data_IF_607907817859
#
_entry.id   IF_607907817859
#
_cell.length_a   1.000
_cell.length_b   1.000
_cell.length_c   1.000
_cell.angle_alpha   90.00
_cell.angle_beta   90.00
_cell.angle_gamma   90.00
#
_symmetry.space_group_name_H-M   'P 1'
#
loop_
_entity.id
_entity.type
_entity.pdbx_description
1 polymer ?
#
# COMPACT_ATOMS: atom_id res chain seq x y z
N UNK A 1 -13.06 -8.20 10.38
CA UNK A 1 -13.36 -7.24 8.77
C UNK A 1 -11.93 -7.34 8.33
N UNK A 2 -11.37 -7.11 6.80
CA UNK A 2 -9.90 -6.91 6.68
C UNK A 2 -9.73 -5.54 6.54
N UNK A 3 -8.38 -5.45 6.92
CA UNK A 3 -8.01 -4.10 6.86
C UNK A 3 -7.17 -4.50 5.26
N UNK A 4 -6.54 -3.49 4.66
CA UNK A 4 -5.91 -3.52 3.67
C UNK A 4 -4.44 -2.15 4.47
N UNK A 5 -3.50 -1.81 3.97
CA UNK A 5 -2.58 -1.12 3.78
C UNK A 5 -1.50 -1.16 2.16
N UNK A 6 -1.28 0.03 1.83
CA UNK A 6 -0.52 0.06 0.94
C UNK A 6 0.40 1.21 0.92
N UNK A 7 1.79 0.75 0.63
CA UNK A 7 2.70 1.91 0.80
C UNK A 7 3.52 2.23 -0.47
N UNK A 8 4.08 3.17 -1.13
CA UNK A 8 4.10 2.89 -2.77
C UNK A 8 5.66 4.09 -2.61
N UNK A 9 6.21 3.79 -3.39
CA UNK A 9 7.03 4.65 -3.98
C UNK A 9 8.31 4.21 -2.72
N UNK A 10 8.85 3.52 -2.70
CA UNK A 10 9.66 2.46 -1.84
C UNK A 10 10.57 2.23 -1.84
N UNK A 11 11.07 2.68 -3.25
CA UNK A 11 12.62 2.36 -3.96
C UNK A 11 13.88 2.07 -3.03
N UNK A 12 13.60 3.32 -2.17
CA UNK A 12 14.74 3.10 -0.87
C UNK A 12 14.57 2.70 0.28
N UNK A 13 13.85 1.86 0.12
CA UNK A 13 13.61 0.88 1.59
C UNK A 13 14.53 0.18 0.85
N UNK A 14 15.23 -0.89 1.39
CA UNK A 14 16.04 -1.44 1.48
C UNK A 14 15.04 -3.16 1.63
N UNK A 15 15.51 -4.06 1.00
CA UNK A 15 15.01 -5.52 1.50
C UNK A 15 15.01 -6.08 3.33
N UNK A 16 15.90 -5.39 3.60
CA UNK A 16 16.37 -5.95 5.11
C UNK A 16 15.49 -4.82 5.83
N UNK A 17 15.60 -3.31 5.58
CA UNK A 17 14.71 -2.54 6.12
C UNK A 17 13.28 -3.11 6.40
N UNK A 18 12.78 -3.49 4.94
CA UNK A 18 11.29 -3.87 5.16
C UNK A 18 11.10 -4.86 5.75
N UNK A 19 12.66 -5.62 5.96
CA UNK A 19 12.10 -6.91 7.05
C UNK A 19 11.85 -6.80 8.37
N UNK A 20 12.69 -5.92 8.53
CA UNK A 20 12.70 -5.19 9.93
C UNK A 20 11.54 -4.03 10.24
N UNK A 21 10.68 -3.79 9.12
CA UNK A 21 9.49 -3.20 9.65
C UNK A 21 8.30 -4.09 9.70
N UNK A 22 8.85 -5.03 8.77
CA UNK A 22 7.60 -6.09 9.27
C UNK A 22 7.33 -6.63 10.57
N UNK A 23 8.47 -6.61 11.03
CA UNK A 23 8.67 -7.34 12.85
C UNK A 23 8.16 -6.39 13.92
N UNK A 24 8.13 -5.31 13.04
CA UNK A 24 7.62 -4.27 13.87
C UNK A 24 5.82 -3.99 13.42
N UNK A 25 5.50 -4.14 12.43
CA UNK A 25 4.25 -4.34 11.74
C UNK A 25 3.52 -5.56 12.71
N UNK A 26 3.77 -6.83 12.35
CA UNK A 26 3.24 -8.22 13.66
C UNK A 26 3.67 -7.56 15.36
N UNK A 27 4.30 -7.26 15.57
CA UNK A 27 4.04 -6.29 17.25
C UNK A 27 3.28 -5.43 17.70
N UNK A 28 2.95 -4.21 16.33
CA UNK A 28 1.76 -3.21 16.42
C UNK A 28 0.39 -4.21 16.77
N UNK A 29 0.27 -5.19 15.69
CA UNK A 29 -0.69 -6.16 15.35
C UNK A 29 -1.06 -6.73 16.76
N UNK A 30 0.22 -7.50 17.92
CA UNK A 30 0.07 -8.43 18.47
C UNK A 30 -0.14 -10.01 17.97
N UNK A 31 0.58 -10.20 16.58
CA UNK A 31 0.37 -11.51 16.16
C UNK A 31 1.76 -12.01 15.67
N UNK A 32 2.07 -13.07 16.17
CA UNK A 32 3.23 -13.86 15.76
C UNK A 32 3.54 -14.17 14.54
N UNK A 33 3.93 -13.96 13.56
CA UNK A 33 4.33 -14.42 12.16
C UNK A 33 4.53 -16.12 12.28
N UNK A 34 4.41 -17.20 11.90
CA UNK A 34 4.34 -18.22 11.24
C UNK A 34 4.88 -18.91 10.02
N UNK A 35 4.92 -18.34 8.63
CA UNK A 35 4.85 -18.82 7.37
C UNK A 35 5.89 -17.45 6.79
N UNK A 36 6.11 -17.69 5.84
CA UNK A 36 7.11 -16.76 5.04
C UNK A 36 7.85 -17.74 3.54
N UNK A 37 8.35 -16.71 3.15
CA UNK A 37 9.62 -17.01 2.20
C UNK A 37 9.53 -15.54 1.01
N UNK A 38 10.30 -16.14 -0.14
CA UNK A 38 10.79 -15.12 -0.64
C UNK A 38 10.23 -15.24 -2.45
N UNK A 39 10.54 -14.54 -3.19
CA UNK A 39 10.07 -15.12 -4.74
C UNK A 39 11.63 -15.12 -5.20
N UNK A 40 12.01 -16.31 -5.95
CA UNK A 40 13.42 -16.14 -6.76
C UNK A 40 13.05 -16.90 -8.11
N UNK A 41 13.90 -16.85 -8.86
CA UNK A 41 14.23 -17.40 -10.43
C UNK A 41 14.73 -18.88 -10.44
N UNK A 42 13.80 -19.96 -10.38
CA UNK A 42 13.97 -21.00 -10.42
C UNK A 42 14.49 -21.66 -12.11
N UNK A 43 15.87 -22.32 -12.71
CA UNK A 43 16.08 -22.82 -13.99
C UNK A 43 15.39 -24.48 -13.39
N UNK A 44 14.21 -24.06 -14.44
CA UNK A 44 13.58 -25.72 -14.45
C UNK A 44 13.30 -25.56 -15.99
N UNK A 45 14.13 -26.41 -16.61
CA UNK A 45 14.46 -27.07 -18.51
C UNK A 45 14.22 -25.90 -19.42
N UNK A 46 14.72 -25.04 -18.96
CA UNK A 46 15.13 -23.95 -20.16
C UNK A 46 14.19 -22.60 -20.00
N UNK A 47 12.83 -22.66 -19.76
CA UNK A 47 12.53 -21.52 -19.17
C UNK A 47 12.87 -20.54 -17.53
N UNK A 48 12.83 -19.54 -17.29
CA UNK A 48 12.83 -18.94 -16.01
C UNK A 48 11.46 -18.70 -15.59
N UNK A 49 11.15 -19.60 -14.64
CA UNK A 49 10.12 -19.72 -13.86
C UNK A 49 10.56 -18.90 -12.45
N UNK A 50 9.09 -18.11 -11.88
CA UNK A 50 9.12 -17.57 -10.78
C UNK A 50 8.48 -18.67 -9.73
N UNK A 51 9.54 -18.76 -8.41
CA UNK A 51 8.85 -20.04 -7.43
C UNK A 51 8.79 -19.01 -6.10
N UNK A 52 8.05 -18.99 -4.91
CA UNK A 52 7.94 -18.60 -4.02
C UNK A 52 8.86 -20.05 -2.85
N UNK A 53 9.75 -19.51 -2.30
CA UNK A 53 10.99 -20.32 -1.43
C UNK A 53 10.13 -20.06 -0.03
N UNK A 54 9.90 -21.07 0.25
CA UNK A 54 8.95 -21.49 1.96
C UNK A 54 10.69 -21.17 2.51
N UNK A 55 11.00 -20.33 3.38
CA UNK A 55 11.99 -20.34 3.87
C UNK A 55 11.40 -19.80 5.84
N UNK A 56 12.35 -20.66 7.22
CA UNK A 56 12.33 -19.47 7.90
C UNK A 56 12.53 -18.48 8.30
N UNK A 57 12.70 -17.57 9.40
CA UNK A 57 12.83 -16.10 9.68
C UNK A 57 14.40 -15.97 9.96
N UNK A 58 15.09 -17.20 10.17
CA UNK A 58 16.56 -16.70 9.84
C UNK A 58 17.11 -17.84 8.47
N UNK A 59 16.86 -17.96 8.17
CA UNK A 59 17.15 -18.44 6.28
C UNK A 59 16.43 -17.18 5.67
N UNK A 60 15.65 -16.64 5.44
CA UNK A 60 14.50 -15.47 4.76
C UNK A 60 16.02 -14.63 5.17
N UNK A 61 16.12 -13.66 6.32
CA UNK A 61 16.88 -13.06 6.80
C UNK A 61 18.69 -13.00 6.19
N UNK A 62 19.10 -14.40 6.22
CA UNK A 62 20.46 -14.83 5.42
C UNK A 62 20.19 -14.73 3.97
N UNK A 63 18.97 -15.00 3.21
CA UNK A 63 19.03 -14.73 2.09
C UNK A 63 18.63 -13.24 1.95
N UNK A 64 18.01 -12.27 2.62
CA UNK A 64 17.59 -10.90 2.60
C UNK A 64 18.86 -10.28 2.32
N UNK A 65 20.01 -10.50 3.38
CA UNK A 65 21.32 -9.59 3.81
C UNK A 65 22.44 -10.20 2.66
N UNK A 66 22.23 -10.82 2.15
CA UNK A 66 23.22 -11.58 1.07
C UNK A 66 22.90 -11.31 -0.76
N UNK A 67 21.81 -10.69 -0.51
CA UNK A 67 20.81 -10.30 -1.44
C UNK A 67 20.48 -11.01 -2.65
N UNK A 68 20.69 -12.74 -1.96
CA UNK A 68 19.46 -13.74 -3.29
C UNK A 68 17.90 -13.43 -3.09
N UNK A 69 17.30 -13.15 -1.89
CA UNK A 69 16.11 -12.69 -1.51
C UNK A 69 15.97 -10.95 -1.85
N UNK A 70 15.20 -10.26 -2.53
CA UNK A 70 14.89 -9.23 -2.99
C UNK A 70 13.29 -9.55 -2.72
N UNK A 71 11.99 -9.93 -2.86
CA UNK A 71 11.00 -9.69 -2.60
C UNK A 71 10.65 -10.79 -1.69
N UNK A 72 9.46 -10.27 -0.58
CA UNK A 72 9.20 -11.50 0.54
C UNK A 72 7.96 -11.53 0.53
N UNK A 73 7.65 -12.34 1.60
CA UNK A 73 6.43 -12.19 1.90
C UNK A 73 6.38 -13.11 3.73
N UNK A 74 5.64 -12.13 4.64
CA UNK A 74 5.90 -13.07 5.94
C UNK A 74 4.38 -13.15 6.52
N UNK A 75 3.93 -13.80 6.83
CA UNK A 75 2.35 -14.17 7.39
C UNK A 75 2.37 -15.02 8.30
N UNK A 76 0.80 -14.56 9.29
CA UNK A 76 0.41 -15.01 10.11
C UNK A 76 -0.88 -15.75 9.82
N UNK A 77 -0.54 -17.36 10.04
CA UNK A 77 -1.87 -18.44 9.16
C UNK A 77 -2.40 -19.08 10.56
N UNK A 78 -3.58 -18.69 10.53
CA UNK A 78 -4.46 -19.63 11.79
C UNK A 78 -4.28 -20.95 11.30
N UNK A 79 -4.73 -21.72 10.53
CA UNK A 79 -4.79 -23.23 9.74
C UNK A 79 -4.20 -23.10 8.75
N UNK A 80 -3.12 -24.24 8.44
CA UNK A 80 -2.51 -24.68 7.30
C UNK A 80 -3.23 -24.89 5.83
N UNK A 81 -4.77 -24.51 6.22
CA UNK A 81 -5.60 -24.92 4.64
C UNK A 81 -6.35 -23.76 4.82
N UNK A 82 -6.00 -22.75 5.52
CA UNK A 82 -7.00 -21.27 5.50
C UNK A 82 -6.45 -19.84 4.84
N UNK A 83 -7.20 -18.97 4.46
CA UNK A 83 -6.46 -17.79 4.46
C UNK A 83 -5.66 -17.19 5.98
N UNK A 84 -4.74 -16.85 5.77
CA UNK A 84 -3.64 -15.74 6.65
C UNK A 84 -4.52 -14.56 6.82
N UNK A 85 -4.31 -14.47 8.57
CA UNK A 85 -4.78 -13.23 9.69
C UNK A 85 -4.00 -12.34 9.05
N UNK A 86 -2.90 -12.33 9.07
CA UNK A 86 -2.43 -10.71 8.69
C UNK A 86 -0.81 -11.47 7.39
N UNK A 87 -0.91 -10.16 7.04
CA UNK A 87 0.41 -10.49 5.92
C UNK A 87 1.64 -9.23 5.71
N UNK A 88 2.55 -9.54 5.68
CA UNK A 88 3.18 -7.92 5.01
C UNK A 88 4.15 -8.81 4.37
N UNK A 89 4.35 -7.81 2.74
CA UNK A 89 4.78 -8.10 1.42
C UNK A 89 5.76 -7.33 1.45
N UNK A 90 6.97 -7.33 1.00
CA UNK A 90 7.79 -6.37 0.39
C UNK A 90 7.86 -7.10 -1.17
N UNK A 91 7.81 -5.78 -2.01
CA UNK A 91 7.97 -5.99 -3.79
C UNK A 91 8.43 -4.80 -4.21
N UNK A 92 9.52 -5.81 -5.35
CA UNK A 92 10.32 -4.90 -6.33
C UNK A 92 9.99 -4.61 -7.78
N UNK A 93 10.80 -4.11 -8.44
CA UNK A 93 9.87 -4.39 -9.53
C UNK A 93 10.88 -6.01 -10.65
N UNK A 94 11.41 -6.72 -9.89
CA UNK A 94 11.38 -7.68 -10.80
C UNK A 94 10.46 -8.66 -10.37
N UNK A 95 10.29 -8.78 -9.26
CA UNK A 95 8.96 -9.61 -9.20
C UNK A 95 7.21 -9.27 -9.06
N UNK A 96 7.36 -8.25 -8.65
CA UNK A 96 6.30 -7.23 -8.03
C UNK A 96 5.61 -6.25 -9.22
N UNK A 97 6.62 -5.62 -10.06
CA UNK A 97 6.23 -5.04 -11.26
C UNK A 97 6.47 -3.38 -10.78
N UNK A 98 6.32 -3.58 -9.24
CA UNK A 98 6.89 -2.22 -8.70
C UNK A 98 7.13 -1.85 -7.48
N UNK A 99 7.73 -0.83 -7.02
CA UNK A 99 8.08 -0.85 -5.40
C UNK A 99 7.20 -0.62 -4.51
N UNK A 100 7.06 -1.76 -3.77
CA UNK A 100 5.66 -0.85 -2.66
C UNK A 100 5.65 -2.21 -1.59
N UNK A 101 4.99 -2.03 -0.60
CA UNK A 101 4.85 -2.82 0.72
C UNK A 101 2.98 -3.16 0.81
N UNK A 102 2.77 -4.02 0.60
CA UNK A 102 1.59 -4.48 0.79
C UNK A 102 1.47 -5.20 2.05
N UNK A 103 0.24 -4.80 3.26
CA UNK A 103 -0.07 -5.50 4.22
C UNK A 103 -1.67 -5.63 4.06
N UNK A 104 -2.36 -7.09 4.92
CA UNK A 104 -3.07 -7.35 4.94
C UNK A 104 -3.75 -7.75 6.39
N UNK A 105 -4.73 -7.28 7.53
CA UNK A 105 -4.71 -7.17 8.64
C UNK A 105 -6.37 -7.71 9.22
N UNK A 106 -6.66 -8.72 9.82
CA UNK A 106 -8.12 -9.10 9.86
C UNK A 106 -7.98 -8.04 11.23
N UNK A 107 -8.71 -7.02 11.74
CA UNK A 107 -8.49 -6.85 12.75
C UNK A 107 -10.35 -5.79 13.09
N UNK A 108 -10.39 -5.11 13.98
CA UNK A 108 -11.65 -4.18 14.26
C UNK A 108 -11.64 -2.90 13.98
N UNK A 109 -10.09 -2.10 13.72
CA UNK A 109 -10.47 -0.69 13.91
C UNK A 109 -8.74 -0.25 12.61
N UNK A 110 -8.59 0.38 12.53
CA UNK A 110 -7.16 1.09 11.62
C UNK A 110 -6.17 1.52 12.81
N UNK A 111 -6.47 1.69 13.76
CA UNK A 111 -5.66 2.03 15.42
C UNK A 111 -4.29 1.73 15.40
N UNK A 112 -3.81 0.20 15.35
CA UNK A 112 -2.24 -0.15 14.74
C UNK A 112 -2.16 0.18 13.54
N UNK A 113 -2.59 -0.17 12.54
CA UNK A 113 -2.16 0.04 11.54
C UNK A 113 -1.72 1.80 11.26
N UNK A 114 -2.44 2.82 11.84
CA UNK A 114 -2.06 3.99 11.45
C UNK A 114 -0.93 4.93 12.77
N UNK A 115 -0.40 3.68 14.07
CA UNK A 115 0.82 3.94 14.58
C UNK A 115 1.60 3.13 14.03
N UNK A 116 1.81 1.83 13.34
CA UNK A 116 2.44 1.53 12.44
C UNK A 116 3.18 2.37 11.44
N UNK A 117 1.95 2.72 10.86
CA UNK A 117 2.47 4.10 9.59
C UNK A 117 3.29 5.20 9.89
N UNK A 118 2.93 5.49 10.98
CA UNK A 118 3.42 6.63 11.66
C UNK A 118 4.92 6.47 11.81
N UNK A 119 5.17 5.28 12.71
CA UNK A 119 6.28 4.95 13.03
C UNK A 119 7.42 4.55 11.32
N UNK A 120 6.71 3.87 10.18
CA UNK A 120 7.33 3.51 9.21
C UNK A 120 7.72 4.95 8.48
N UNK A 121 6.77 5.77 8.31
CA UNK A 121 6.90 6.85 8.09
C UNK A 121 8.77 7.85 8.41
N UNK A 122 8.59 8.21 9.73
CA UNK A 122 9.20 8.52 10.79
C UNK A 122 10.62 8.18 10.51
N UNK A 123 10.88 6.70 9.81
CA UNK A 123 12.21 6.29 9.46
C UNK A 123 12.51 5.44 8.23
N UNK A 124 11.47 6.07 7.82
CA UNK A 124 11.75 5.53 6.11
C UNK A 124 11.34 6.37 5.22
N UNK A 125 12.39 6.35 3.86
CA UNK A 125 11.35 7.06 2.65
C UNK A 125 10.57 6.25 1.48
N UNK A 126 9.55 6.69 1.75
CA UNK A 126 7.77 6.75 1.01
C UNK A 126 7.26 7.42 0.39
N UNK A 127 6.68 7.23 -0.97
CA UNK A 127 6.04 7.89 -1.59
C UNK A 127 4.70 8.68 -0.72
N UNK A 128 4.14 7.32 -0.74
CA UNK A 128 2.48 7.89 -0.51
C UNK A 128 2.59 6.58 0.23
N UNK A 129 1.25 6.41 1.00
CA UNK A 129 0.47 5.21 1.89
C UNK A 129 -1.18 5.39 1.89
N UNK A 130 -1.59 4.54 1.45
CA UNK A 130 -3.49 3.77 1.73
C UNK A 130 -3.81 2.88 2.81
N UNK A 131 -4.92 3.15 3.40
CA UNK A 131 -5.48 2.29 4.58
C UNK A 131 -6.70 2.01 3.85
N UNK A 132 -7.35 0.84 3.81
CA UNK A 132 -8.81 0.97 3.00
C UNK A 132 -9.05 -0.52 4.19
N UNK A 133 -10.52 -1.16 3.87
CA UNK A 133 -10.97 -2.16 3.73
C UNK A 133 -11.61 -3.20 3.20
N UNK A 134 -11.82 -4.30 3.20
CA UNK A 134 -11.84 -5.29 2.02
C UNK A 134 -12.70 -6.43 2.59
N UNK A 135 -13.70 -7.23 1.78
CA UNK A 135 -14.31 -7.84 1.96
C UNK A 135 -13.58 -9.52 2.85
N UNK A 136 -12.46 -9.60 2.19
CA UNK A 136 -11.40 -11.06 2.58
C UNK A 136 -9.85 -10.18 2.37
N UNK A 137 -8.40 -10.80 2.74
CA UNK A 137 -7.64 -10.41 2.64
C UNK A 137 -6.71 -10.87 1.09
N UNK A 138 -7.35 -11.60 0.35
CA UNK A 138 -6.92 -12.08 -1.35
C UNK A 138 -7.40 -10.70 -1.86
N UNK A 139 -8.66 -10.27 -1.43
CA UNK A 139 -8.88 -9.09 -2.31
C UNK A 139 -8.39 -7.88 -1.90
N UNK A 140 -7.79 -7.66 -0.61
CA UNK A 140 -7.07 -6.81 -0.07
C UNK A 140 -5.35 -6.87 -0.51
N UNK A 141 -4.77 -8.25 -0.99
CA UNK A 141 -3.85 -8.29 -0.99
C UNK A 141 -3.56 -7.63 -2.79
N UNK A 142 -4.48 -8.28 -3.82
CA UNK A 142 -4.67 -7.86 -5.03
C UNK A 142 -5.09 -6.20 -5.07
N UNK A 143 -5.71 -5.62 -4.60
CA UNK A 143 -5.61 -4.11 -4.14
C UNK A 143 -4.63 -3.56 -4.45
N UNK A 144 -4.01 -3.83 -3.29
CA UNK A 144 -2.60 -3.35 -3.35
C UNK A 144 -1.65 -3.15 -4.30
N UNK A 145 -1.45 -4.06 -5.21
CA UNK A 145 -1.13 -3.85 -6.82
C UNK A 145 -1.92 -3.36 -7.88
N UNK A 146 -2.92 -3.43 -7.39
CA UNK A 146 -4.27 -2.69 -8.64
C UNK A 146 -4.53 -4.39 -9.28
N UNK A 147 -4.60 -5.55 -9.26
CA UNK A 147 -4.00 -6.83 -9.77
C UNK A 147 -5.66 -7.21 -10.06
N UNK A 148 -5.99 -7.88 -10.51
CA UNK A 148 -7.56 -8.47 -10.77
C UNK A 148 -8.80 -8.33 -10.66
N UNK A 149 -8.33 -6.91 -10.89
CA UNK A 149 -9.09 -5.83 -11.26
C UNK A 149 -10.71 -6.01 -9.86
N UNK A 150 -10.02 -5.92 -8.75
CA UNK A 150 -10.45 -6.24 -7.62
C UNK A 150 -10.90 -4.36 -7.38
N UNK A 151 -12.33 -4.07 -6.08
CA UNK A 151 -12.77 -2.70 -6.30
C UNK A 151 -13.14 -3.07 -5.03
N UNK A 152 -12.86 -1.46 -4.30
CA UNK A 152 -13.38 -1.54 -2.73
C UNK A 152 -14.72 -0.70 -2.84
N UNK A 153 -14.71 0.51 -3.26
CA UNK A 153 -15.30 1.16 -4.46
C UNK A 153 -16.41 1.23 -5.53
N UNK A 154 -17.81 1.58 -5.36
CA UNK A 154 -18.51 1.62 -6.59
C UNK A 154 -18.31 2.41 -7.91
N UNK A 155 -17.58 3.81 -7.17
CA UNK A 155 -16.75 4.62 -8.28
C UNK A 155 -15.37 4.31 -8.55
N UNK A 156 -15.13 3.10 -8.48
CA UNK A 156 -13.54 2.88 -8.74
C UNK A 156 -13.23 2.43 -10.02
N UNK A 157 -12.44 2.57 -11.26
CA UNK A 157 -11.71 2.07 -12.22
C UNK A 157 -11.08 1.20 -11.73
N UNK A 158 -10.92 0.32 -11.58
CA UNK A 158 -9.85 -1.21 -11.23
C UNK A 158 -8.67 -1.09 -12.19
N UNK A 159 -8.30 -1.37 -13.15
CA UNK A 159 -7.81 -0.87 -13.92
C UNK A 159 -6.55 0.28 -14.56
N UNK A 160 -7.06 1.22 -13.75
CA UNK A 160 -6.65 2.71 -14.03
C UNK A 160 -5.46 2.78 -13.32
N UNK A 161 -5.09 2.28 -12.19
CA UNK A 161 -4.55 2.25 -10.89
C UNK A 161 -2.99 1.15 -11.63
N UNK A 162 -3.30 0.02 -12.52
CA UNK A 162 -2.14 -0.75 -12.71
C UNK A 162 -1.72 -0.14 -14.00
N UNK A 163 -2.25 0.53 -14.32
CA UNK A 163 -1.64 1.79 -15.60
C UNK A 163 -0.62 2.40 -15.11
N UNK A 164 -0.36 3.01 -14.24
CA UNK A 164 0.24 4.04 -13.39
C UNK A 164 1.60 3.23 -13.31
N UNK A 165 1.24 2.26 -12.44
CA UNK A 165 2.12 1.25 -11.86
C UNK A 165 3.78 1.37 -12.88
N UNK A 166 4.86 1.58 -12.85
CA UNK A 166 6.48 1.86 -13.70
C UNK A 166 6.87 0.99 -14.25
N UNK A 167 6.56 -0.20 -13.46
CA UNK A 167 7.34 -1.43 -13.97
C UNK A 167 6.37 -2.18 -14.88
N UNK A 168 5.41 -2.99 -14.95
CA UNK A 168 4.59 -3.78 -15.79
C UNK A 168 4.05 -2.79 -17.35
N UNK A 169 3.47 -1.65 -16.95
CA UNK A 169 2.93 -1.03 -17.72
C UNK A 169 4.05 0.42 -18.82
N UNK A 170 4.77 0.60 -17.53
CA UNK A 170 5.94 1.87 -17.56
C UNK A 170 4.70 2.87 -17.57
N UNK A 171 4.37 2.78 -16.70
CA UNK A 171 3.48 4.05 -15.96
C UNK A 171 3.87 5.39 -15.03
N UNK A 172 3.59 6.61 -15.52
CA UNK A 172 4.43 7.32 -14.61
C UNK A 172 4.65 7.59 -13.16
N UNK A 173 4.13 6.38 -12.63
CA UNK A 173 3.79 6.13 -10.82
C UNK A 173 3.22 8.03 -10.51
N UNK A 174 2.36 8.56 -11.21
CA UNK A 174 1.91 9.78 -10.96
C UNK A 174 1.12 10.08 -9.65
N UNK A 175 0.74 8.22 -8.79
CA UNK A 175 0.81 8.53 -7.59
C UNK A 175 1.18 8.68 -6.40
N UNK A 176 2.89 8.90 -6.90
CA UNK A 176 4.02 9.56 -5.71
C UNK A 176 4.03 11.01 -5.77
N UNK A 177 3.40 11.68 -6.14
CA UNK A 177 3.76 13.18 -6.35
C UNK A 177 2.24 14.24 -6.92
N UNK A 178 1.74 13.92 -7.68
CA UNK A 178 0.84 14.41 -8.88
C UNK A 178 -0.77 14.58 -9.12
N UNK A 179 -0.78 13.26 -8.40
CA UNK A 179 -2.34 12.75 -8.23
C UNK A 179 -2.32 11.76 -7.24
N UNK A 180 -3.52 11.61 -6.56
CA UNK A 180 -3.82 10.47 -5.66
C UNK A 180 -4.27 9.27 -6.58
N UNK A 181 -4.39 7.80 -6.01
CA UNK A 181 -5.23 6.21 -6.18
C UNK A 181 -6.85 7.09 -6.15
N UNK A 182 -7.25 7.07 -5.20
CA UNK A 182 -8.51 7.65 -4.88
C UNK A 182 -8.22 8.17 -3.31
N UNK A 183 -9.05 8.99 -3.12
CA UNK A 183 -9.01 9.27 -0.96
C UNK A 183 -9.80 7.91 -0.53
N UNK A 184 -9.33 7.72 0.96
CA UNK A 184 -9.39 6.57 1.09
C UNK A 184 -9.67 7.03 3.24
N UNK A 185 -9.92 6.20 3.44
CA UNK A 185 -10.43 6.55 5.71
C UNK A 185 -8.69 6.95 5.99
N UNK A 186 -8.05 6.51 5.68
CA UNK A 186 -6.25 6.47 5.88
C UNK A 186 -5.86 6.57 4.49
N UNK A 187 -5.24 7.99 4.93
CA UNK A 187 -4.15 8.78 3.81
C UNK A 187 -2.63 8.75 4.36
N UNK A 188 -1.86 8.56 3.44
CA UNK A 188 -0.47 9.21 3.73
C UNK A 188 0.15 9.83 2.83
N UNK A 189 -0.21 11.01 2.88
CA UNK A 189 0.19 12.17 1.59
C UNK A 189 1.64 12.96 1.95
N UNK A 190 1.91 13.66 0.91
CA UNK A 190 3.37 14.56 0.62
C UNK A 190 3.02 15.87 0.42
N UNK A 191 4.04 16.59 0.51
CA UNK A 191 4.13 18.22 0.04
C UNK A 191 3.79 18.51 -0.93
N UNK A 192 4.57 17.54 -2.07
CA UNK A 192 3.35 17.37 -3.59
C UNK A 192 2.43 17.46 -3.72
N UNK A 193 1.20 16.43 -2.93
CA UNK A 193 -0.11 15.93 -2.74
C UNK A 193 -0.87 17.25 -1.78
N UNK A 194 -0.25 17.44 -1.41
CA UNK A 194 -0.67 18.86 -0.68
C UNK A 194 -1.14 20.07 -1.53
N UNK A 195 -0.08 20.49 -2.55
CA UNK A 195 0.05 21.40 -3.99
C UNK A 195 -0.79 21.16 -5.08
N UNK A 196 -1.22 20.19 -5.25
CA UNK A 196 -2.35 19.47 -5.93
C UNK A 196 -3.43 20.62 -6.46
N UNK A 197 -3.37 20.86 -7.74
CA UNK A 197 -4.77 22.27 -7.77
C UNK A 197 -5.85 21.45 -8.22
N UNK A 198 -6.93 21.74 -7.31
CA UNK A 198 -8.21 21.34 -7.33
C UNK A 198 -8.62 22.60 -7.85
N UNK A 199 -9.21 23.26 -8.53
CA UNK A 199 -9.84 24.65 -9.39
C UNK A 199 -8.70 25.61 -8.92
N UNK A 200 -9.39 26.59 -8.25
CA UNK A 200 -8.44 27.67 -7.80
C UNK A 200 -7.46 27.35 -6.58
N UNK A 201 -7.74 26.20 -5.90
CA UNK A 201 -7.03 25.94 -4.69
C UNK A 201 -6.35 25.01 -4.78
N UNK A 202 -5.68 24.49 -3.54
CA UNK A 202 -4.84 23.48 -3.30
C UNK A 202 -5.76 22.09 -2.47
N UNK A 203 -5.14 21.15 -2.60
CA UNK A 203 -5.67 19.37 -1.90
C UNK A 203 -5.90 20.27 -0.57
N UNK A 204 -4.40 20.89 -0.13
CA UNK A 204 -4.76 21.12 1.40
C UNK A 204 -5.59 22.95 1.69
N UNK A 205 -5.70 23.64 1.00
CA UNK A 205 -6.70 24.67 1.07
C UNK A 205 -8.21 24.04 1.16
N UNK A 206 -8.32 22.98 0.24
CA UNK A 206 -9.80 22.61 0.02
C UNK A 206 -10.35 21.37 1.17
N UNK A 207 -9.30 20.70 1.50
CA UNK A 207 -9.30 19.75 2.93
C UNK A 207 -9.78 20.78 3.82
N UNK A 208 -9.07 21.63 4.22
CA UNK A 208 -9.47 22.76 5.18
C UNK A 208 -10.71 23.19 5.46
N UNK A 209 -11.19 24.12 4.02
CA UNK A 209 -12.23 24.66 3.87
C UNK A 209 -13.41 24.01 3.85
N UNK A 210 -13.61 22.42 3.30
CA UNK A 210 -14.41 21.79 3.56
C UNK A 210 -14.82 20.96 4.73
N UNK A 211 -13.63 20.61 5.69
CA UNK A 211 -13.87 19.71 7.06
C UNK A 211 -13.71 18.24 6.78
N UNK A 212 -12.74 17.94 5.12
CA UNK A 212 -12.87 17.08 4.72
C UNK A 212 -11.84 15.70 5.60
N UNK A 213 -12.11 15.59 6.74
CA UNK A 213 -11.25 14.63 7.61
C UNK A 213 -10.41 15.71 8.24
N UNK A 214 -9.33 14.55 9.00
CA UNK A 214 -8.40 15.25 9.85
C UNK A 214 -7.01 15.35 9.25
N UNK A 215 -5.75 16.21 9.04
CA UNK A 215 -4.55 16.24 8.32
C UNK A 215 -4.17 16.43 9.66
N UNK A 216 -2.89 15.77 9.50
CA UNK A 216 -1.79 15.93 10.77
C UNK A 216 -0.50 15.83 9.91
N UNK A 217 0.16 16.23 10.66
CA UNK A 217 1.84 16.18 9.97
C UNK A 217 2.39 14.51 10.77
N UNK A 218 2.77 14.04 10.28
CA UNK A 218 3.76 13.04 11.15
C UNK A 218 5.28 13.67 11.96
N UNK A 219 5.32 13.49 13.03
CA UNK A 219 6.23 13.63 13.63
C UNK A 219 7.98 12.69 13.32
N UNK A 220 8.91 13.82 12.91
CA UNK A 220 9.80 12.66 12.60
C UNK A 220 9.92 12.47 11.12
N UNK A 221 8.81 12.51 10.34
CA UNK A 221 8.75 11.78 8.81
C UNK A 221 8.77 13.66 8.21
N UNK A 222 9.71 13.75 7.22
CA UNK A 222 10.18 15.20 6.22
C UNK A 222 9.24 15.16 5.39
N UNK A 223 8.06 16.02 5.24
CA UNK A 223 7.25 16.18 4.44
C UNK A 223 6.15 14.72 4.29
N UNK A 224 5.29 14.72 5.50
CA UNK A 224 4.61 13.70 5.57
C UNK A 224 3.41 13.93 6.15
N UNK A 225 1.85 13.70 5.94
CA UNK A 225 0.93 13.91 6.33
C UNK A 225 -0.26 12.68 6.56
N UNK A 226 -0.40 12.17 7.70
CA UNK A 226 -1.51 11.67 7.83
C UNK A 226 -2.51 12.34 7.44
N UNK A 227 -3.56 11.57 6.64
CA UNK A 227 -4.84 12.20 6.20
C UNK A 227 -6.11 11.61 6.09
N UNK A 228 -6.45 11.81 7.71
CA UNK A 228 -7.31 10.53 8.06
C UNK A 228 -9.24 10.84 7.55
N UNK A 229 -9.89 10.28 6.75
CA UNK A 229 -11.19 10.71 6.26
C UNK A 229 -12.16 9.85 6.64
N UNK A 230 -13.69 10.52 7.64
CA UNK A 230 -14.65 9.76 7.72
C UNK A 230 -15.26 8.85 6.88
N UNK A 231 -15.45 7.79 6.82
CA UNK A 231 -16.58 6.70 5.99
C UNK A 231 -17.49 7.66 4.80
N UNK A 232 -18.38 8.24 5.62
CA UNK A 232 -19.50 8.95 4.71
C UNK A 232 -19.30 10.36 4.14
N UNK A 233 -17.80 10.64 4.06
CA UNK A 233 -17.26 11.58 2.89
C UNK A 233 -16.53 11.38 2.16
N UNK A 234 -16.18 9.68 1.94
CA UNK A 234 -15.72 9.20 1.19
C UNK A 234 -16.17 9.41 -0.35
N UNK A 235 -17.31 9.08 -0.42
CA UNK A 235 -18.16 9.30 -1.73
C UNK A 235 -18.19 10.52 -2.27
N UNK A 236 -18.28 11.59 -1.29
CA UNK A 236 -18.63 13.11 -1.95
C UNK A 236 -17.26 13.15 -2.36
N UNK A 237 -16.38 13.24 -1.63
CA UNK A 237 -14.78 14.17 -1.75
C UNK A 237 -14.38 13.37 -3.01
N UNK A 238 -14.59 11.82 -3.56
CA UNK A 238 -13.99 11.40 -4.78
C UNK A 238 -14.35 11.33 -5.80
N UNK A 239 -16.08 11.95 -5.65
CA UNK A 239 -16.71 12.76 -7.40
C UNK A 239 -15.99 13.69 -7.17
N UNK A 240 -15.97 14.70 -6.49
CA UNK A 240 -15.36 15.70 -6.19
C UNK A 240 -14.12 16.42 -6.80
N UNK A 241 -13.60 15.31 -5.96
CA UNK A 241 -11.32 15.19 -6.65
C UNK A 241 -11.56 14.60 -8.10
N UNK A 242 -12.18 13.64 -8.29
CA UNK A 242 -12.08 12.75 -9.22
C UNK A 242 -12.87 13.76 -10.96
N UNK A 243 -13.70 14.66 -10.33
CA UNK A 243 -14.31 15.41 -11.41
C UNK A 243 -13.69 16.96 -11.94
N UNK A 244 -12.25 16.85 -11.13
CA UNK A 244 -11.31 17.73 -11.22
C UNK A 244 -10.27 16.98 -11.85
N UNK A 245 -10.08 15.82 -12.24
CA UNK A 245 -8.92 15.04 -13.06
C UNK A 245 -7.53 14.90 -11.91
N UNK A 246 -7.96 14.93 -10.20
CA UNK A 246 -6.74 14.98 -9.93
C UNK A 246 -6.50 13.21 -8.99
N UNK A 247 -8.04 12.14 -9.60
CA UNK A 247 -7.69 11.18 -8.81
C UNK A 247 -7.48 9.96 -10.60
N UNK A 248 -6.61 9.21 -10.06
CA UNK A 248 -6.08 7.68 -10.67
C UNK A 248 -7.38 7.11 -11.33
N UNK A 249 -7.93 6.33 -10.06
CA UNK A 249 -8.84 5.38 -10.44
C UNK A 249 -9.96 5.94 -10.12
N UNK A 250 -10.44 6.89 -10.43
CA UNK A 250 -11.86 7.54 -10.26
C UNK A 250 -12.30 7.26 -11.68
N UNK A 251 -13.39 6.35 -11.12
CA UNK A 251 -14.63 6.26 -12.42
C UNK A 251 -15.88 7.13 -12.52
N UNK A 252 -15.66 8.31 -13.77
CA UNK A 252 -17.17 9.25 -13.84
C UNK A 252 -18.27 8.01 -14.23
N UNK A 253 -19.47 8.23 -13.25
CA UNK A 253 -20.17 8.26 -13.47
C UNK A 253 -20.95 8.35 -15.17
N UNK A 254 -21.16 7.65 -16.04
CA UNK A 254 -21.66 8.22 -17.14
C UNK A 254 -23.36 8.48 -16.77
N UNK A 255 -24.05 9.45 -16.98
CA UNK A 255 -25.45 10.19 -16.71
C UNK A 255 -26.39 8.93 -17.47
#
# INVERSE_FOLDING_TARGET
MTFGVSIYGTNEVTPVDAFNESSRFFKFIKMTPNAQGYYAFCKTSGDEDIDFIEADLEHLKIALDNGEAKDFRIYHESNKDGPWKAAFGFSTKEFGGFFHIDIQYEGNDFKSLILFLEEFFANNIAAYAIGYKCSDVYDAYHYASGENMVKIFPWENALAFNKETDGRFKGEARFNSTMLRLVYPLNIINSFHLKIKVGELTLSEIISKNSWGELKKIDGADERWLWTVPEELLEQINNELGSQGVLISWKKYAP
#
